data_IF_901927768524
#
_entry.id   IF_901927768524
#
_cell.length_a   1.000
_cell.length_b   1.000
_cell.length_c   1.000
_cell.angle_alpha   90.00
_cell.angle_beta   90.00
_cell.angle_gamma   90.00
#
_symmetry.space_group_name_H-M   'P 1'
#
loop_
_entity.id
_entity.type
_entity.pdbx_description
1 polymer ?
#
# COMPACT_ATOMS: atom_id res chain seq x y z
N UNK A 1 24.90 -11.98 67.39
CA UNK A 1 25.19 -13.21 66.34
C UNK A 1 24.07 -13.64 65.48
N UNK A 2 23.49 -12.78 64.76
CA UNK A 2 22.28 -13.37 64.19
C UNK A 2 22.05 -12.39 63.13
N UNK A 3 23.03 -13.08 61.61
CA UNK A 3 23.18 -12.58 60.46
C UNK A 3 23.60 -13.54 59.93
N UNK A 4 23.19 -14.90 59.13
CA UNK A 4 23.57 -15.45 57.82
C UNK A 4 23.08 -17.27 57.89
N UNK A 5 21.84 -16.87 59.00
CA UNK A 5 20.54 -18.11 58.74
C UNK A 5 19.47 -17.96 58.04
N UNK A 6 19.19 -16.20 57.36
CA UNK A 6 18.31 -16.04 56.77
C UNK A 6 18.38 -15.39 55.20
N UNK A 7 20.17 -15.95 54.70
CA UNK A 7 20.54 -15.76 53.60
C UNK A 7 20.16 -17.08 52.63
N UNK A 8 20.69 -18.50 53.99
CA UNK A 8 20.69 -20.10 53.24
C UNK A 8 19.28 -20.26 52.85
N UNK A 9 18.57 -19.82 53.49
CA UNK A 9 16.81 -20.11 53.45
C UNK A 9 15.85 -19.77 51.90
N UNK A 10 16.81 -18.72 51.57
CA UNK A 10 16.25 -18.29 50.34
C UNK A 10 16.81 -19.04 48.39
N UNK A 11 18.03 -20.13 48.77
CA UNK A 11 17.86 -20.72 47.74
C UNK A 11 17.93 -22.15 47.99
N UNK A 12 16.68 -22.56 49.04
CA UNK A 12 16.20 -24.02 48.94
C UNK A 12 14.88 -24.06 48.62
N UNK A 13 14.34 -22.84 47.96
CA UNK A 13 12.95 -22.86 47.36
C UNK A 13 13.30 -23.75 45.64
N UNK A 14 13.31 -24.94 45.78
CA UNK A 14 13.25 -25.91 44.96
C UNK A 14 11.63 -25.90 44.65
N UNK A 15 11.06 -24.89 43.46
CA UNK A 15 9.75 -25.08 43.09
C UNK A 15 9.31 -26.42 42.49
N UNK A 16 8.41 -27.07 44.02
CA UNK A 16 8.28 -28.66 43.55
C UNK A 16 7.44 -29.20 42.10
N UNK A 17 7.20 -28.14 41.35
CA UNK A 17 6.38 -28.14 39.86
C UNK A 17 7.05 -28.74 38.67
N UNK A 18 8.76 -28.29 38.95
CA UNK A 18 9.12 -28.38 37.70
C UNK A 18 8.63 -27.35 36.68
N UNK A 19 8.19 -26.32 37.00
CA UNK A 19 7.45 -25.88 36.47
C UNK A 19 8.67 -24.38 35.67
N UNK A 20 9.06 -23.81 36.41
CA UNK A 20 10.13 -22.73 35.84
C UNK A 20 10.88 -23.23 34.79
N UNK A 21 11.30 -24.49 34.32
CA UNK A 21 11.99 -25.04 33.07
C UNK A 21 10.96 -25.04 32.10
N UNK A 22 10.14 -25.72 32.05
CA UNK A 22 8.82 -25.34 30.81
C UNK A 22 8.68 -24.09 30.42
N UNK A 23 8.62 -23.14 30.95
CA UNK A 23 8.28 -21.68 30.98
C UNK A 23 9.37 -20.82 30.08
N UNK A 24 10.72 -21.27 30.14
CA UNK A 24 11.81 -20.89 29.66
C UNK A 24 12.02 -21.39 28.71
N UNK A 25 12.01 -22.69 28.41
CA UNK A 25 11.88 -23.35 26.67
C UNK A 25 10.83 -23.11 26.15
N UNK A 26 9.81 -22.92 26.60
CA UNK A 26 8.21 -22.44 26.09
C UNK A 26 8.12 -20.93 25.45
N UNK A 27 9.15 -20.21 26.11
CA UNK A 27 9.44 -18.57 25.98
C UNK A 27 10.31 -18.81 24.74
N UNK A 28 11.47 -19.53 24.47
CA UNK A 28 12.53 -19.56 23.98
C UNK A 28 12.13 -19.94 22.55
N UNK A 29 11.06 -21.46 22.87
CA UNK A 29 10.73 -21.86 21.29
C UNK A 29 9.59 -20.47 20.71
N UNK A 30 8.72 -20.09 21.66
CA UNK A 30 7.50 -18.53 21.09
C UNK A 30 8.58 -17.75 20.30
N UNK A 31 9.59 -17.20 21.11
CA UNK A 31 10.81 -16.34 20.41
C UNK A 31 11.27 -16.75 19.10
N UNK A 32 12.18 -18.30 18.84
CA UNK A 32 12.31 -18.26 17.67
C UNK A 32 11.52 -19.05 17.10
N UNK A 33 9.80 -18.88 16.87
CA UNK A 33 9.00 -19.59 16.19
C UNK A 33 8.27 -18.01 15.55
N UNK A 34 8.25 -16.84 16.76
CA UNK A 34 8.12 -15.49 16.06
C UNK A 34 9.31 -15.08 15.19
N UNK A 35 10.50 -15.02 15.45
CA UNK A 35 11.84 -14.55 14.82
C UNK A 35 11.66 -15.45 13.87
N UNK A 36 11.50 -16.39 13.64
CA UNK A 36 11.34 -16.96 12.11
C UNK A 36 10.00 -16.56 11.19
N UNK A 37 9.39 -16.71 11.71
CA UNK A 37 7.25 -15.99 11.17
C UNK A 37 8.11 -14.65 10.67
N UNK A 38 8.75 -13.73 11.69
CA UNK A 38 8.70 -12.30 11.46
C UNK A 38 9.87 -12.55 9.89
N UNK A 39 10.81 -12.66 10.13
CA UNK A 39 12.20 -12.92 8.66
C UNK A 39 11.14 -13.47 7.41
N UNK A 40 10.00 -14.27 7.88
CA UNK A 40 9.69 -15.05 6.25
C UNK A 40 8.80 -13.75 5.90
N UNK A 41 8.08 -13.44 6.96
CA UNK A 41 6.81 -12.05 6.70
C UNK A 41 7.76 -10.75 5.76
N UNK A 42 9.38 -10.56 6.61
CA UNK A 42 9.85 -9.60 5.85
C UNK A 42 10.21 -10.32 4.58
N UNK A 43 10.87 -11.20 4.30
CA UNK A 43 11.36 -11.56 2.83
C UNK A 43 10.24 -12.00 2.04
N UNK A 44 8.87 -11.80 2.49
CA UNK A 44 7.51 -12.40 1.48
C UNK A 44 7.02 -10.80 1.02
N UNK A 45 7.54 -9.63 1.95
CA UNK A 45 6.91 -8.23 1.60
C UNK A 45 8.05 -7.82 0.72
N UNK A 46 9.11 -8.02 0.94
CA UNK A 46 9.97 -7.46 -0.14
C UNK A 46 9.98 -7.90 -1.34
N UNK A 47 9.89 -9.35 -1.48
CA UNK A 47 9.35 -10.07 -2.81
C UNK A 47 8.48 -9.63 -3.35
N UNK A 48 6.98 -9.38 -3.10
CA UNK A 48 5.56 -8.96 -3.33
C UNK A 48 6.02 -7.89 -3.36
N UNK A 49 6.46 -6.75 -2.60
CA UNK A 49 6.69 -4.99 -3.75
C UNK A 49 7.11 -4.93 -4.53
N UNK A 50 8.57 -5.49 -4.41
CA UNK A 50 9.49 -5.37 -5.59
C UNK A 50 8.97 -5.95 -7.10
N UNK A 51 8.00 -7.38 -6.70
CA UNK A 51 6.90 -7.87 -7.53
C UNK A 51 6.06 -6.91 -8.27
N UNK A 52 5.42 -6.49 -7.07
CA UNK A 52 4.64 -5.16 -7.85
C UNK A 52 5.33 -4.23 -8.93
N UNK A 53 6.23 -3.43 -7.49
CA UNK A 53 7.19 -2.24 -8.89
C UNK A 53 7.28 -2.65 -9.78
N UNK A 54 8.24 -3.60 -10.07
CA UNK A 54 8.19 -3.86 -11.74
C UNK A 54 7.13 -4.18 -12.37
N UNK A 55 5.80 -4.07 -12.32
CA UNK A 55 4.69 -4.29 -13.20
C UNK A 55 4.44 -2.81 -13.72
N UNK A 56 5.35 -1.76 -13.05
CA UNK A 56 5.03 -1.07 -13.87
C UNK A 56 5.42 -0.63 -14.82
N UNK A 57 6.36 -1.57 -15.59
CA UNK A 57 7.54 -1.76 -16.78
C UNK A 57 6.60 -1.75 -17.45
N UNK A 58 5.18 -2.58 -17.20
CA UNK A 58 3.92 -3.07 -18.24
C UNK A 58 3.56 -1.88 -19.30
N UNK A 59 3.91 -0.88 -18.63
CA UNK A 59 3.39 0.26 -19.97
C UNK A 59 3.74 0.06 -21.07
N UNK A 60 5.03 -0.53 -21.42
CA UNK A 60 5.61 -0.51 -22.68
C UNK A 60 4.90 -1.46 -23.52
N UNK A 61 4.23 -2.31 -23.22
CA UNK A 61 3.47 -3.38 -23.42
C UNK A 61 1.90 -2.65 -24.44
N UNK A 62 1.91 -0.93 -23.63
CA UNK A 62 1.07 -0.56 -24.59
C UNK A 62 1.65 0.11 -26.56
N UNK A 63 3.13 -0.23 -26.10
CA UNK A 63 3.61 0.31 -27.09
C UNK A 63 3.44 -0.50 -28.82
N UNK A 64 3.00 -2.14 -28.43
CA UNK A 64 2.46 -3.15 -29.16
C UNK A 64 1.39 -2.92 -29.41
N UNK A 65 0.53 -1.95 -28.98
CA UNK A 65 -0.92 -1.55 -29.45
C UNK A 65 -1.44 -0.72 -30.35
N UNK A 66 -2.22 -0.61 -30.93
CA UNK A 66 -3.18 0.32 -32.06
C UNK A 66 -3.71 1.72 -31.08
N UNK A 67 -4.08 2.66 -31.72
CA UNK A 67 -3.81 4.06 -30.97
C UNK A 67 -5.28 3.69 -30.57
N UNK A 68 -6.73 3.15 -31.84
CA UNK A 68 -7.64 3.10 -31.61
C UNK A 68 -8.58 2.40 -30.26
N UNK A 69 -7.62 1.11 -29.82
CA UNK A 69 -7.67 -0.06 -29.26
C UNK A 69 -7.45 -0.14 -28.20
N UNK A 70 -6.11 1.06 -27.53
CA UNK A 70 -5.45 1.43 -26.32
C UNK A 70 -6.36 2.56 -26.43
N UNK A 71 -6.87 3.56 -26.89
CA UNK A 71 -7.77 4.66 -26.11
C UNK A 71 -9.03 3.49 -25.61
N UNK A 72 -9.85 2.58 -26.03
CA UNK A 72 -10.90 1.81 -25.57
C UNK A 72 -10.54 1.12 -24.57
N UNK A 73 -9.36 0.65 -24.39
CA UNK A 73 -9.11 -0.61 -23.62
C UNK A 73 -9.41 0.80 -21.99
N UNK A 74 -8.01 1.71 -22.49
CA UNK A 74 -7.84 3.05 -21.24
C UNK A 74 -9.51 2.98 -20.55
N UNK A 75 -10.02 3.89 -21.00
CA UNK A 75 -11.63 4.35 -20.83
C UNK A 75 -11.92 2.56 -19.82
N UNK A 76 -11.84 1.81 -20.56
CA UNK A 76 -12.62 0.20 -19.52
C UNK A 76 -11.89 0.38 -18.55
N UNK A 77 -10.37 0.64 -18.58
CA UNK A 77 -9.59 -0.08 -17.31
C UNK A 77 -9.89 0.99 -16.17
N UNK A 78 -9.93 2.36 -16.60
CA UNK A 78 -10.34 3.40 -15.42
C UNK A 78 -11.82 3.40 -15.11
N UNK A 79 -12.58 2.97 -15.78
CA UNK A 79 -13.87 2.55 -15.02
C UNK A 79 -14.11 1.58 -14.35
N UNK A 80 -12.93 0.27 -14.52
CA UNK A 80 -12.73 -0.95 -13.41
C UNK A 80 -12.24 -0.05 -12.39
N UNK A 81 -10.89 0.58 -12.43
CA UNK A 81 -10.19 0.87 -11.27
C UNK A 81 -11.23 1.89 -10.48
N UNK A 82 -11.94 2.85 -10.68
CA UNK A 82 -12.63 3.95 -10.21
C UNK A 82 -14.04 2.92 -9.05
N UNK A 83 -14.50 1.59 -10.31
CA UNK A 83 -15.76 1.06 -9.46
C UNK A 83 -14.97 0.10 -8.44
N UNK A 84 -13.50 -0.72 -8.45
CA UNK A 84 -12.84 -1.35 -7.42
C UNK A 84 -12.99 -0.61 -6.38
N UNK A 85 -11.96 0.41 -6.21
CA UNK A 85 -11.92 2.09 -5.29
C UNK A 85 -13.53 2.17 -4.75
N UNK A 86 -14.30 2.50 -5.13
CA UNK A 86 -15.57 2.71 -4.49
C UNK A 86 -16.09 1.07 -3.79
N UNK A 87 -15.87 -0.02 -4.64
CA UNK A 87 -16.38 -1.48 -3.69
C UNK A 87 -15.77 -1.41 -2.70
N UNK A 88 -14.03 -1.56 -2.50
CA UNK A 88 -13.48 -1.43 -1.54
C UNK A 88 -13.65 -0.30 -0.48
N UNK A 89 -14.37 0.53 -0.61
CA UNK A 89 -14.64 1.89 0.62
C UNK A 89 -15.78 1.35 1.05
N UNK A 90 -17.02 1.17 -0.06
CA UNK A 90 -18.36 1.04 0.27
C UNK A 90 -18.59 -0.80 0.83
N UNK A 91 -18.04 -1.44 0.68
CA UNK A 91 -18.71 -2.83 1.07
C UNK A 91 -17.46 -3.61 1.83
N UNK A 92 -16.10 -3.06 1.81
CA UNK A 92 -15.00 -3.92 2.73
C UNK A 92 -14.74 -2.99 3.65
N UNK A 93 -14.43 -1.45 3.46
CA UNK A 93 -13.98 -0.70 4.60
C UNK A 93 -14.93 0.00 5.59
N UNK A 94 -15.84 0.68 5.08
CA UNK A 94 -17.09 1.15 5.86
C UNK A 94 -17.94 0.20 6.79
N UNK A 95 -18.05 -1.20 6.37
CA UNK A 95 -18.68 -2.47 6.90
C UNK A 95 -17.84 -2.50 8.03
N UNK A 96 -16.39 -3.06 8.29
CA UNK A 96 -15.22 -3.42 8.66
C UNK A 96 -15.29 -2.41 9.96
N UNK A 97 -14.97 -1.13 9.55
CA UNK A 97 -15.15 -0.21 10.41
C UNK A 97 -16.49 -0.18 11.42
N UNK A 98 -17.58 -0.03 10.92
CA UNK A 98 -18.17 -0.32 11.83
C UNK A 98 -18.66 -1.14 12.62
N UNK A 99 -18.20 -2.73 12.80
CA UNK A 99 -17.77 -3.96 13.01
C UNK A 99 -16.57 -3.70 14.43
N UNK A 100 -15.50 -2.87 14.47
CA UNK A 100 -14.58 -2.79 14.97
C UNK A 100 -14.84 -1.57 15.86
N UNK A 101 -14.99 -0.09 14.93
CA UNK A 101 -15.57 0.94 15.83
C UNK A 101 -16.63 1.45 15.41
N UNK A 102 -17.91 1.45 16.45
CA UNK A 102 -18.95 2.31 16.38
C UNK A 102 -18.52 3.55 15.28
N UNK A 103 -19.77 3.42 14.32
CA UNK A 103 -19.94 4.82 13.91
C UNK A 103 -19.76 6.00 14.40
N UNK A 104 -18.75 6.82 14.90
CA UNK A 104 -18.89 7.66 16.16
C UNK A 104 -18.57 8.71 15.01
N UNK A 105 -18.84 10.09 15.77
CA UNK A 105 -18.59 11.50 15.21
C UNK A 105 -17.51 11.74 14.56
N UNK A 106 -16.05 11.40 15.26
CA UNK A 106 -14.94 11.13 14.78
C UNK A 106 -14.93 10.67 13.32
N UNK A 107 -15.20 9.32 13.16
CA UNK A 107 -15.25 8.60 11.94
C UNK A 107 -15.73 9.19 10.90
N UNK A 108 -17.17 9.32 11.03
CA UNK A 108 -17.70 10.80 10.19
C UNK A 108 -17.09 11.92 10.02
N UNK A 109 -16.48 12.39 10.82
CA UNK A 109 -15.82 13.40 10.50
C UNK A 109 -14.58 13.45 9.41
N UNK A 110 -14.06 12.44 9.74
CA UNK A 110 -12.62 12.04 8.96
C UNK A 110 -12.96 11.78 7.58
N UNK A 111 -13.65 11.10 7.59
CA UNK A 111 -14.25 10.78 6.30
C UNK A 111 -14.99 11.31 5.14
N UNK A 112 -16.11 12.70 5.76
CA UNK A 112 -16.74 14.27 4.99
C UNK A 112 -15.30 14.99 4.87
N UNK A 113 -14.38 15.05 5.74
CA UNK A 113 -13.09 15.75 6.06
C UNK A 113 -12.24 15.18 4.39
N UNK A 114 -11.63 13.63 4.16
CA UNK A 114 -10.98 13.02 3.58
C UNK A 114 -11.76 13.46 1.98
N UNK A 115 -13.01 13.74 1.70
CA UNK A 115 -13.27 13.68 0.17
C UNK A 115 -13.39 15.31 0.51
N UNK A 116 -13.49 16.40 1.32
CA UNK A 116 -13.26 17.65 1.28
C UNK A 116 -12.31 18.05 0.72
N UNK A 117 -10.86 17.54 1.38
CA UNK A 117 -9.46 18.10 1.12
C UNK A 117 -9.56 17.01 -0.20
N UNK A 118 -9.86 15.88 -0.97
CA UNK A 118 -9.50 15.54 -2.68
C UNK A 118 -10.24 16.56 -2.88
N UNK A 119 -11.54 17.24 -2.83
CA UNK A 119 -12.13 17.94 -4.15
C UNK A 119 -11.44 19.26 -3.85
N UNK A 120 -10.67 19.78 -2.54
CA UNK A 120 -10.12 20.86 -2.74
C UNK A 120 -8.45 20.44 -3.66
N UNK A 121 -7.43 19.43 -2.97
CA UNK A 121 -6.79 19.34 -4.10
C UNK A 121 -7.26 19.39 -5.82
N UNK A 122 -8.12 18.32 -5.93
CA UNK A 122 -8.54 18.45 -7.37
C UNK A 122 -8.56 20.26 -7.70
N UNK A 123 -9.64 20.70 -6.86
CA UNK A 123 -9.59 22.12 -7.40
C UNK A 123 -8.49 23.15 -7.66
N UNK A 124 -7.48 23.04 -6.66
CA UNK A 124 -6.30 23.99 -6.60
C UNK A 124 -5.44 23.05 -7.70
N UNK A 125 -5.39 22.10 -8.40
CA UNK A 125 -4.71 21.57 -8.86
C UNK A 125 -5.12 22.24 -10.83
N UNK A 126 -6.65 22.12 -11.04
CA UNK A 126 -7.44 22.77 -11.66
C UNK A 126 -7.15 24.24 -11.95
N UNK A 127 -7.16 24.65 -10.79
CA UNK A 127 -7.59 26.09 -10.65
C UNK A 127 -6.54 27.30 -11.47
N UNK A 128 -5.45 26.80 -11.17
CA UNK A 128 -3.90 27.38 -12.13
C UNK A 128 -4.23 26.99 -13.30
N UNK A 129 -4.94 26.27 -13.98
CA UNK A 129 -4.64 26.19 -15.57
C UNK A 129 -5.48 26.53 -16.57
N UNK A 130 -6.96 26.82 -15.70
CA UNK A 130 -7.89 27.02 -17.09
C UNK A 130 -8.29 28.96 -16.69
N UNK A 131 -8.22 29.56 -17.26
CA UNK A 131 -8.85 31.00 -17.56
C UNK A 131 -9.45 31.57 -18.66
N UNK A 132 -9.21 30.82 -19.69
CA UNK A 132 -9.41 30.84 -21.54
C UNK A 132 -9.75 29.65 -22.09
N UNK A 133 -10.26 30.06 -23.31
CA UNK A 133 -10.91 28.81 -23.53
C UNK A 133 -9.98 27.77 -24.58
N UNK A 134 -8.83 28.00 -24.58
CA UNK A 134 -8.16 27.52 -24.58
C UNK A 134 -6.69 26.96 -24.08
N UNK A 135 -7.25 25.73 -23.48
CA UNK A 135 -6.20 24.46 -23.05
C UNK A 135 -5.20 24.47 -23.93
N UNK A 136 -4.11 25.32 -23.12
CA UNK A 136 -2.36 25.18 -23.57
C UNK A 136 -1.89 24.38 -23.10
N UNK A 137 -0.62 23.37 -23.80
CA UNK A 137 0.15 22.78 -23.26
C UNK A 137 0.65 22.94 -21.67
N UNK A 138 0.56 23.56 -21.15
CA UNK A 138 1.00 23.95 -19.24
C UNK A 138 -0.04 22.75 -19.18
N UNK A 139 -1.64 22.94 -19.26
CA UNK A 139 -2.68 22.37 -18.75
C UNK A 139 -2.61 20.56 -18.78
N UNK A 140 -2.17 20.39 -19.86
CA UNK A 140 -1.48 18.98 -20.06
C UNK A 140 -0.58 18.65 -19.52
N UNK A 141 0.60 19.27 -18.95
CA UNK A 141 1.90 19.03 -18.15
C UNK A 141 1.38 19.11 -16.54
N UNK A 142 0.09 20.13 -16.18
CA UNK A 142 -0.06 19.84 -15.13
C UNK A 142 -0.40 18.37 -14.17
N UNK A 143 -2.10 18.49 -15.23
CA UNK A 143 -2.66 17.14 -15.39
C UNK A 143 -1.48 15.89 -15.19
N UNK A 144 -0.53 15.86 -15.91
CA UNK A 144 0.45 14.59 -15.97
C UNK A 144 1.15 14.40 -14.79
N UNK A 145 2.19 15.42 -14.21
CA UNK A 145 2.42 15.72 -12.89
C UNK A 145 1.55 15.19 -12.08
N UNK A 146 0.21 15.68 -11.89
CA UNK A 146 -1.15 15.43 -11.02
C UNK A 146 -1.19 14.26 -10.96
N UNK A 147 -0.87 13.23 -11.53
CA UNK A 147 -1.46 11.66 -11.89
C UNK A 147 -0.21 10.82 -11.45
N UNK A 148 1.37 11.53 -11.76
CA UNK A 148 2.49 10.83 -11.02
C UNK A 148 2.57 10.90 -9.87
N UNK A 149 1.96 12.19 -8.96
CA UNK A 149 1.72 12.54 -7.86
C UNK A 149 1.15 11.32 -7.14
N UNK A 150 -0.32 11.47 -7.94
CA UNK A 150 -1.12 10.65 -6.84
C UNK A 150 -0.81 9.01 -7.00
N UNK A 151 0.06 8.81 -7.79
CA UNK A 151 0.56 7.45 -8.37
C UNK A 151 1.23 7.12 -7.31
N UNK A 152 2.04 7.80 -7.19
CA UNK A 152 3.21 8.05 -6.24
C UNK A 152 2.84 7.70 -4.51
N UNK A 153 1.51 8.22 -4.20
CA UNK A 153 0.76 8.28 -3.07
C UNK A 153 0.31 7.08 -3.14
N UNK A 154 -0.13 6.48 -3.95
CA UNK A 154 -1.11 4.98 -4.13
C UNK A 154 -0.08 4.05 -3.59
N UNK A 155 0.94 3.83 -4.56
CA UNK A 155 2.08 2.93 -4.83
C UNK A 155 2.40 2.63 -3.35
N UNK A 156 2.59 3.99 -2.54
CA UNK A 156 3.39 4.27 -0.95
C UNK A 156 2.27 3.60 0.20
N UNK A 157 1.24 3.54 -0.51
CA UNK A 157 -0.22 3.20 0.42
C UNK A 157 -0.23 1.67 0.55
N UNK A 158 -0.58 0.79 -0.80
CA UNK A 158 -0.27 -0.55 -1.33
C UNK A 158 1.25 -1.27 -0.48
N UNK A 159 2.07 -0.47 -0.78
CA UNK A 159 3.39 -1.11 -0.55
C UNK A 159 3.46 -1.03 1.69
N UNK A 160 2.49 -0.19 2.45
CA UNK A 160 1.98 -0.15 3.85
C UNK A 160 1.09 -1.52 4.22
N UNK A 161 -0.43 -1.37 3.19
CA UNK A 161 -1.03 -2.73 2.94
C UNK A 161 -0.48 -3.84 2.66
N UNK A 162 0.45 -4.18 1.72
CA UNK A 162 1.15 -5.65 1.62
C UNK A 162 1.76 -6.12 3.13
N UNK A 163 2.83 -5.30 3.11
CA UNK A 163 3.50 -5.36 4.38
C UNK A 163 2.86 -5.45 5.28
N UNK A 164 1.75 -5.16 6.45
CA UNK A 164 0.68 -4.81 7.38
C UNK A 164 0.22 -6.23 7.03
N UNK A 165 -0.21 -6.84 6.04
CA UNK A 165 -0.83 -7.81 5.65
C UNK A 165 -0.18 -9.33 5.82
N UNK A 166 1.03 -9.17 5.68
CA UNK A 166 2.41 -10.19 5.64
C UNK A 166 2.50 -10.37 7.47
N UNK A 167 2.85 -9.32 8.23
CA UNK A 167 2.55 -9.19 9.26
C UNK A 167 1.28 -9.72 10.03
N UNK A 168 0.61 -9.85 9.60
CA UNK A 168 -0.69 -11.15 9.97
C UNK A 168 -0.93 -12.39 9.99
N UNK A 169 -0.71 -12.34 8.35
CA UNK A 169 -0.10 -14.12 8.16
C UNK A 169 -0.08 -14.04 6.58
N UNK A 170 1.01 -15.63 6.02
CA UNK A 170 1.47 -15.52 4.68
C UNK A 170 0.16 -15.39 4.03
N UNK A 171 -0.98 -15.55 4.12
CA UNK A 171 -2.00 -16.13 3.50
C UNK A 171 -2.99 -14.94 3.28
N UNK A 172 -2.76 -14.02 4.23
CA UNK A 172 -3.65 -12.50 4.01
C UNK A 172 -2.30 -11.30 3.33
N UNK A 173 -0.96 -11.81 3.21
CA UNK A 173 -0.26 -11.30 2.32
C UNK A 173 -0.62 -11.45 1.29
N UNK A 174 -0.38 -12.85 0.94
CA UNK A 174 0.06 -12.96 -0.87
C UNK A 174 -1.43 -12.36 -1.14
N UNK A 175 -2.95 -13.05 -0.34
CA UNK A 175 -4.30 -12.42 -0.73
C UNK A 175 -4.43 -10.83 -1.24
N UNK A 176 -3.98 -10.21 -0.10
CA UNK A 176 -3.64 -8.14 -0.34
C UNK A 176 -2.45 -8.08 -1.41
N UNK A 177 -1.29 -8.70 -1.97
CA UNK A 177 -0.49 -8.51 -3.02
C UNK A 177 -0.80 -9.20 -4.51
N UNK A 178 -2.02 -10.11 -3.92
CA UNK A 178 -3.05 -10.44 -5.58
C UNK A 178 -4.34 -9.16 -6.06
N UNK A 179 -4.20 -8.80 -4.92
CA UNK A 179 -5.51 -7.54 -5.00
C UNK A 179 -4.85 -6.79 -5.47
N UNK A 180 -3.72 -6.27 -5.29
CA UNK A 180 -2.81 -4.90 -5.62
C UNK A 180 -2.52 -5.29 -6.63
N UNK A 181 -1.71 -6.39 -7.23
CA UNK A 181 -1.54 -6.80 -8.92
C UNK A 181 -2.76 -6.49 -10.03
N UNK A 182 -3.82 -6.93 -9.12
CA UNK A 182 -4.93 -6.67 -10.43
C UNK A 182 -5.45 -5.42 -10.80
N UNK A 183 -5.11 -4.67 -9.81
CA UNK A 183 -5.64 -3.01 -9.62
C UNK A 183 -4.13 -2.19 -10.42
N UNK A 184 -2.94 -2.62 -10.04
CA UNK A 184 -2.00 -2.03 -10.58
C UNK A 184 -1.87 -2.19 -11.77
N UNK A 185 -1.58 -3.35 -12.50
CA UNK A 185 -2.05 -3.87 -13.95
C UNK A 185 -2.39 -2.72 -15.25
N UNK A 186 -4.30 -2.68 -14.42
CA UNK A 186 -4.75 -1.39 -15.47
C UNK A 186 -4.11 -0.14 -15.08
N UNK A 187 -3.56 0.23 -13.39
CA UNK A 187 -3.42 1.66 -13.59
C UNK A 187 -2.21 2.11 -14.18
N UNK A 188 -1.22 1.02 -14.23
CA UNK A 188 0.10 1.39 -14.58
C UNK A 188 0.36 1.84 -16.33
N UNK A 189 -0.63 1.05 -16.80
CA UNK A 189 -0.75 1.31 -18.62
C UNK A 189 -1.61 2.81 -18.69
N UNK A 190 -2.74 2.77 -17.77
CA UNK A 190 -3.38 3.92 -17.73
C UNK A 190 -2.04 5.19 -17.63
N UNK A 191 -1.58 5.06 -16.75
CA UNK A 191 -0.66 6.33 -16.34
C UNK A 191 0.50 6.41 -17.62
N UNK A 192 1.04 5.58 -18.09
CA UNK A 192 1.88 5.25 -19.08
C UNK A 192 1.21 6.38 -20.20
N UNK A 193 0.00 5.64 -20.56
CA UNK A 193 -0.52 6.47 -21.85
C UNK A 193 -0.80 7.82 -21.48
N UNK A 194 -1.08 8.29 -20.34
CA UNK A 194 -1.30 9.88 -20.24
C UNK A 194 -0.10 10.30 -19.76
N UNK A 195 1.01 9.84 -19.48
CA UNK A 195 2.08 10.45 -19.62
C UNK A 195 2.60 10.32 -21.23
N UNK A 196 2.90 9.76 -22.24
CA UNK A 196 3.11 9.56 -23.63
C UNK A 196 1.71 11.47 -23.81
N UNK A 197 0.28 11.17 -23.64
CA UNK A 197 -0.10 12.50 -24.20
C UNK A 197 0.70 13.86 -23.61
N UNK A 198 1.13 13.50 -22.38
CA UNK A 198 1.62 14.89 -21.87
C UNK A 198 2.77 15.23 -22.43
N UNK A 199 3.47 15.06 -22.99
CA UNK A 199 4.45 14.92 -24.04
C UNK A 199 5.45 14.51 -23.44
N UNK A 200 5.71 13.08 -22.27
CA UNK A 200 7.06 12.07 -22.23
C UNK A 200 7.06 11.70 -23.27
N UNK A 201 8.75 11.53 -23.44
CA UNK A 201 8.73 10.82 -24.53
C UNK A 201 8.63 9.18 -23.87
N UNK A 202 8.73 8.05 -24.79
CA UNK A 202 8.19 6.81 -23.84
C UNK A 202 9.04 5.77 -22.87
N UNK A 203 10.45 6.56 -23.43
CA UNK A 203 11.76 6.32 -21.94
C UNK A 203 10.95 7.04 -20.80
N UNK A 204 10.68 8.19 -21.03
CA UNK A 204 11.14 9.35 -19.87
C UNK A 204 9.29 8.66 -19.32
N UNK A 205 8.41 8.24 -19.92
CA UNK A 205 7.37 7.86 -19.64
C UNK A 205 7.52 6.51 -18.42
N UNK A 206 8.07 5.31 -19.24
CA UNK A 206 8.24 4.20 -18.28
C UNK A 206 9.23 4.26 -17.15
N UNK A 207 10.44 5.48 -17.00
CA UNK A 207 11.07 5.48 -15.70
C UNK A 207 10.68 6.20 -15.01
N UNK A 208 9.48 6.89 -15.62
CA UNK A 208 8.96 8.67 -14.51
C UNK A 208 7.90 7.19 -13.61
N UNK A 209 7.00 6.73 -14.24
CA UNK A 209 6.30 5.69 -13.54
C UNK A 209 6.86 4.27 -12.82
N UNK A 210 8.12 4.15 -13.02
CA UNK A 210 8.97 3.07 -12.85
C UNK A 210 9.20 3.78 -11.19
N UNK A 211 9.74 4.75 -11.40
CA UNK A 211 10.09 6.18 -10.16
C UNK A 211 9.25 5.75 -9.74
N UNK A 212 8.02 6.26 -9.40
CA UNK A 212 6.70 6.16 -8.80
C UNK A 212 6.48 5.09 -7.86
N UNK A 213 6.43 4.03 -8.44
CA UNK A 213 6.17 2.53 -8.10
C UNK A 213 7.23 2.22 -7.33
N UNK A 214 8.35 2.93 -7.39
CA UNK A 214 9.31 2.61 -5.93
C UNK A 214 8.66 3.18 -4.79
N UNK A 215 7.48 3.98 -4.65
CA UNK A 215 7.30 4.38 -3.20
C UNK A 215 6.58 3.17 -2.60
N UNK A 216 6.29 2.31 -3.27
CA UNK A 216 5.93 1.02 -2.56
C UNK A 216 7.01 0.56 -1.45
N UNK A 217 7.86 0.28 -2.18
CA UNK A 217 8.89 -0.26 -1.09
C UNK A 217 9.08 0.48 -0.10
N UNK A 218 9.22 2.37 -0.05
CA UNK A 218 8.64 2.63 1.02
C UNK A 218 7.78 2.77 1.76
N UNK A 219 6.99 2.44 1.49
CA UNK A 219 5.48 2.32 1.97
C UNK A 219 5.44 0.74 3.32
N UNK A 220 5.85 -0.21 2.39
CA UNK A 220 6.68 -1.38 3.09
C UNK A 220 7.64 -1.17 4.51
N UNK A 221 8.46 -0.86 3.92
CA UNK A 221 9.82 0.37 4.90
C UNK A 221 9.09 0.73 6.47
N UNK A 222 8.26 1.21 6.10
CA UNK A 222 6.87 2.55 7.19
C UNK A 222 6.59 1.35 7.95
N UNK A 223 6.03 0.61 7.82
CA UNK A 223 4.65 -0.27 8.28
C UNK A 223 5.35 -1.05 8.92
#
# INVERSE_FOLDING_TARGET
MWNRKIIRKKTNSTDPSGILPYRFILCGILILYNSIMMNNAFLLTFLSVSGVSLLSLLGAVTLFFNKPFLKKVLIFMVSISAGAMFGDVFIHLLPEISKKSEFNLSVSSAFIFGILISFIIERLVLWNNCHDHECTEKDKRAFTYMILYGDSVHNFIDGIVIASSYLISPAVGLASTLAVILHEIPHEIGDFAVLIHGGFTHRKALIANFISALTALLGALFA
#
